data_IF_760503198054
#
_entry.id   IF_760503198054
#
_cell.length_a   1.000
_cell.length_b   1.000
_cell.length_c   1.000
_cell.angle_alpha   90.00
_cell.angle_beta   90.00
_cell.angle_gamma   90.00
#
_symmetry.space_group_name_H-M   'P 1'
#
loop_
_entity.id
_entity.type
_entity.pdbx_description
1 polymer ?
#
# COMPACT_ATOMS: atom_id res chain seq x y z
N UNK A 1 -8.90 -25.48 44.72
CA UNK A 1 -7.91 -24.42 43.64
C UNK A 1 -8.73 -24.60 42.25
N UNK A 2 -8.98 -23.89 42.27
CA UNK A 2 -9.60 -22.70 41.03
C UNK A 2 -8.59 -22.43 40.94
N UNK A 3 -8.26 -22.50 39.32
CA UNK A 3 -7.22 -22.00 38.50
C UNK A 3 -8.25 -20.72 37.73
N UNK A 4 -7.97 -19.21 38.41
CA UNK A 4 -8.35 -18.23 37.85
C UNK A 4 -8.18 -18.18 36.43
N UNK A 5 -9.55 -18.28 35.66
CA UNK A 5 -8.96 -17.99 34.32
C UNK A 5 -8.24 -16.63 33.45
N UNK A 6 -7.70 -16.48 33.06
CA UNK A 6 -6.68 -15.68 32.78
C UNK A 6 -7.49 -14.68 31.74
N UNK A 7 -8.82 -13.99 32.35
CA UNK A 7 -10.02 -12.82 31.43
C UNK A 7 -8.57 -12.55 31.05
N UNK A 8 -8.49 -11.89 29.89
CA UNK A 8 -7.71 -11.27 29.24
C UNK A 8 -8.42 -10.24 29.05
N UNK A 9 -7.96 -9.48 30.10
CA UNK A 9 -8.60 -7.94 30.01
C UNK A 9 -7.40 -7.26 28.98
N UNK A 10 -7.54 -7.42 27.97
CA UNK A 10 -6.92 -6.42 26.79
C UNK A 10 -8.11 -5.69 26.57
N UNK A 11 -8.12 -4.30 26.97
CA UNK A 11 -8.84 -3.53 26.58
C UNK A 11 -9.19 -3.52 24.90
N UNK A 12 -10.05 -3.61 24.40
CA UNK A 12 -10.49 -4.16 23.18
C UNK A 12 -10.04 -2.61 22.54
N UNK A 13 -10.38 -1.34 23.23
CA UNK A 13 -10.55 0.18 22.71
C UNK A 13 -8.72 0.19 22.32
N UNK A 14 -8.22 0.08 23.24
CA UNK A 14 -6.46 0.06 23.47
C UNK A 14 -5.93 -0.50 22.09
N UNK A 15 -6.54 -2.15 22.04
CA UNK A 15 -5.99 -2.73 20.66
C UNK A 15 -6.40 -2.21 19.54
N UNK A 16 -8.03 -1.50 19.37
CA UNK A 16 -8.16 -0.80 17.90
C UNK A 16 -7.42 0.41 17.64
N UNK A 17 -7.14 0.51 19.01
CA UNK A 17 -6.40 2.12 19.08
C UNK A 17 -4.31 2.02 18.22
N UNK A 18 -3.98 0.97 18.72
CA UNK A 18 -2.51 0.13 18.64
C UNK A 18 -2.74 -0.22 17.18
N UNK A 19 -3.64 -1.19 16.69
CA UNK A 19 -4.09 -0.72 15.66
C UNK A 19 -3.68 -0.51 14.29
N UNK A 20 -4.36 0.70 14.75
CA UNK A 20 -4.80 1.73 13.79
C UNK A 20 -3.54 2.96 13.64
N UNK A 21 -2.88 3.30 15.38
CA UNK A 21 -1.56 3.19 14.93
C UNK A 21 -0.25 2.71 14.37
N UNK A 22 -0.48 1.38 14.66
CA UNK A 22 0.69 0.83 13.38
C UNK A 22 0.52 0.55 12.15
N UNK A 23 -0.72 0.60 11.74
CA UNK A 23 -1.32 0.99 10.61
C UNK A 23 -0.49 1.99 9.51
N UNK A 24 -1.13 2.89 10.60
CA UNK A 24 -0.37 4.25 10.49
C UNK A 24 1.26 4.48 10.34
N UNK A 25 1.77 3.56 10.76
CA UNK A 25 2.96 3.39 10.91
C UNK A 25 3.61 2.82 9.44
N UNK A 26 3.22 1.96 9.40
CA UNK A 26 3.27 0.58 8.11
C UNK A 26 3.49 1.56 6.69
N UNK A 27 1.96 2.39 6.97
CA UNK A 27 1.69 3.36 5.54
C UNK A 27 3.40 4.58 5.21
N UNK A 28 3.72 5.02 6.27
CA UNK A 28 4.63 5.86 6.58
C UNK A 28 6.43 5.26 5.74
N UNK A 29 6.17 3.55 6.46
CA UNK A 29 7.63 2.95 6.14
C UNK A 29 7.39 3.00 4.76
N UNK A 30 6.26 1.96 4.11
CA UNK A 30 6.36 2.07 2.60
C UNK A 30 6.42 2.96 1.49
N UNK A 31 6.51 4.10 2.24
CA UNK A 31 6.49 5.62 1.11
C UNK A 31 7.98 6.10 1.38
N UNK A 32 8.35 5.65 2.98
CA UNK A 32 9.94 5.77 3.00
C UNK A 32 10.78 5.41 1.84
N UNK A 33 10.27 4.15 1.96
CA UNK A 33 11.16 2.90 1.12
C UNK A 33 11.01 3.39 -0.46
N UNK A 34 9.57 3.49 -0.39
CA UNK A 34 9.59 4.45 -2.39
C UNK A 34 10.43 5.74 -2.55
N UNK A 35 9.91 6.82 -1.56
CA UNK A 35 10.67 7.65 -1.63
C UNK A 35 12.67 7.63 -1.85
N UNK A 36 13.08 6.51 -0.37
CA UNK A 36 14.39 6.52 -0.98
C UNK A 36 14.84 5.49 -1.91
N UNK A 37 14.08 5.14 -2.84
CA UNK A 37 14.56 4.17 -4.32
C UNK A 37 14.70 5.59 -5.37
N UNK A 38 13.39 6.34 -5.10
CA UNK A 38 13.29 7.67 -5.66
C UNK A 38 14.47 8.52 -6.07
N UNK A 39 14.88 8.70 -4.63
CA UNK A 39 16.28 9.41 -4.28
C UNK A 39 16.94 8.74 -4.78
N UNK A 40 17.85 7.43 -4.95
CA UNK A 40 18.59 6.75 -5.43
C UNK A 40 18.90 6.68 -6.72
N UNK A 41 17.86 6.83 -7.80
CA UNK A 41 17.20 6.36 -8.64
C UNK A 41 18.11 8.02 -9.64
N UNK A 42 17.25 9.24 -8.78
CA UNK A 42 17.40 10.39 -9.34
C UNK A 42 19.27 10.83 -8.86
N UNK A 43 19.99 10.37 -7.52
CA UNK A 43 20.58 11.12 -6.79
C UNK A 43 20.36 12.37 -6.11
N UNK A 44 21.50 12.46 -5.31
CA UNK A 44 21.34 13.83 -4.38
C UNK A 44 22.27 14.56 -5.19
N UNK A 45 22.21 16.39 -5.09
CA UNK A 45 23.24 17.10 -5.68
C UNK A 45 24.80 17.07 -5.67
N UNK A 46 24.78 16.72 -4.76
CA UNK A 46 26.10 16.34 -4.49
C UNK A 46 27.25 15.27 -4.86
N UNK A 47 26.30 14.28 -5.46
CA UNK A 47 26.72 12.49 -5.91
C UNK A 47 27.10 13.01 -6.98
N UNK A 48 28.69 12.10 -6.98
CA UNK A 48 28.70 11.74 -8.40
C UNK A 48 28.18 10.82 -9.32
N UNK A 49 27.73 11.58 -10.53
CA UNK A 49 26.66 10.37 -11.51
C UNK A 49 25.27 10.75 -11.26
N UNK A 50 24.41 11.43 -10.05
CA UNK A 50 23.75 11.79 -9.98
C UNK A 50 22.85 12.93 -11.68
N UNK A 51 21.84 13.04 -11.81
CA UNK A 51 21.03 14.02 -12.81
C UNK A 51 21.48 14.84 -12.68
N UNK A 52 21.58 15.82 -11.38
CA UNK A 52 22.04 16.99 -11.01
C UNK A 52 23.61 17.19 -11.83
N UNK A 53 24.37 16.51 -11.20
CA UNK A 53 25.86 16.46 -11.53
C UNK A 53 25.54 15.96 -13.32
N UNK A 54 25.07 15.05 -14.01
CA UNK A 54 24.99 14.95 -15.45
C UNK A 54 24.65 16.39 -16.34
N UNK A 55 23.39 16.51 -15.56
CA UNK A 55 22.97 18.50 -16.20
C UNK A 55 23.59 19.12 -16.09
N UNK A 56 24.45 19.24 -15.40
CA UNK A 56 25.22 20.22 -14.94
C UNK A 56 26.67 20.19 -16.06
N UNK A 57 27.07 18.99 -16.07
CA UNK A 57 28.45 18.40 -16.85
C UNK A 57 27.78 18.91 -18.70
N UNK A 58 26.57 18.79 -18.69
CA UNK A 58 26.07 18.87 -20.12
C UNK A 58 25.77 20.51 -20.33
N UNK A 59 25.36 21.17 -19.11
CA UNK A 59 25.57 22.75 -19.68
C UNK A 59 26.58 23.70 -20.05
N UNK A 60 27.78 22.76 -18.56
CA UNK A 60 28.90 23.43 -18.85
C UNK A 60 30.05 22.95 -20.72
N UNK A 61 29.43 21.78 -20.76
CA UNK A 61 29.74 21.47 -22.22
C UNK A 61 29.04 22.43 -23.38
N UNK A 62 27.97 22.89 -23.31
CA UNK A 62 27.21 23.69 -24.01
C UNK A 62 28.33 25.43 -24.01
N UNK A 63 28.34 25.61 -23.22
CA UNK A 63 29.26 26.87 -22.69
C UNK A 63 30.17 27.08 -23.26
N UNK A 64 31.28 25.79 -23.38
CA UNK A 64 32.62 25.99 -23.59
C UNK A 64 32.46 25.49 -25.28
N UNK A 65 31.73 24.91 -25.71
CA UNK A 65 31.69 24.80 -27.61
C UNK A 65 31.14 26.43 -27.72
N UNK A 66 30.27 27.32 -26.77
CA UNK A 66 29.91 28.21 -27.22
C UNK A 66 31.11 29.25 -27.78
N UNK A 67 31.84 28.95 -27.07
CA UNK A 67 32.90 30.14 -26.57
C UNK A 67 34.32 29.69 -27.79
N UNK A 68 33.83 28.10 -28.43
CA UNK A 68 34.83 27.88 -29.97
C UNK A 68 34.38 26.79 -30.11
N UNK A 69 33.21 27.08 -31.40
CA UNK A 69 31.87 26.58 -32.23
C UNK A 69 32.67 25.75 -33.19
N UNK A 70 34.01 26.54 -33.46
CA UNK A 70 35.44 25.34 -34.24
C UNK A 70 35.67 24.26 -33.80
N UNK A 71 35.48 23.99 -32.67
CA UNK A 71 36.84 22.45 -31.75
C UNK A 71 35.55 21.78 -31.87
N UNK A 72 36.37 20.59 -32.56
CA UNK A 72 35.30 19.16 -32.83
C UNK A 72 35.39 18.69 -31.71
N UNK A 73 36.38 19.12 -30.95
CA UNK A 73 36.55 18.10 -29.49
C UNK A 73 35.60 18.76 -28.40
N UNK A 74 35.18 20.20 -28.27
CA UNK A 74 33.70 20.32 -27.38
C UNK A 74 32.37 20.05 -28.56
N UNK A 75 32.51 19.78 -29.48
CA UNK A 75 31.23 19.57 -30.30
C UNK A 75 31.27 17.72 -29.51
N UNK A 76 31.59 17.47 -29.88
CA UNK A 76 32.32 16.27 -29.49
C UNK A 76 31.76 15.73 -27.52
N UNK A 77 32.32 16.23 -26.63
CA UNK A 77 32.04 16.80 -25.58
C UNK A 77 30.71 16.88 -25.21
N UNK A 78 29.87 17.66 -26.14
CA UNK A 78 28.41 18.26 -26.00
C UNK A 78 27.94 16.90 -26.12
N UNK A 79 27.83 16.20 -27.39
CA UNK A 79 27.33 14.98 -27.47
C UNK A 79 27.53 13.31 -26.49
N UNK A 80 28.34 13.68 -25.85
CA UNK A 80 29.43 12.64 -24.79
C UNK A 80 28.04 12.83 -23.10
N UNK A 81 28.61 14.34 -23.27
CA UNK A 81 27.21 14.21 -22.06
C UNK A 81 26.23 14.52 -21.83
N UNK A 82 25.57 14.83 -23.32
CA UNK A 82 24.07 14.72 -23.56
C UNK A 82 23.64 13.18 -23.77
N UNK A 83 24.39 12.49 -23.88
CA UNK A 83 24.13 10.92 -23.98
C UNK A 83 24.29 10.33 -22.31
N UNK A 84 25.05 11.16 -21.89
CA UNK A 84 25.10 10.55 -20.28
C UNK A 84 24.21 11.17 -19.26
N UNK A 85 23.37 12.20 -19.44
CA UNK A 85 21.92 12.80 -19.18
C UNK A 85 21.26 11.91 -19.80
N UNK A 86 20.96 11.70 -21.09
CA UNK A 86 19.80 10.80 -21.59
C UNK A 86 19.73 9.21 -20.68
N UNK A 87 21.11 8.73 -20.53
CA UNK A 87 21.26 7.15 -20.11
C UNK A 87 20.68 6.84 -18.58
N UNK A 88 20.95 8.45 -17.90
CA UNK A 88 20.93 8.70 -16.59
C UNK A 88 19.27 8.87 -16.11
N UNK A 89 18.73 9.96 -17.40
CA UNK A 89 16.87 9.95 -17.17
C UNK A 89 16.31 8.62 -17.50
N UNK A 90 17.06 7.68 -18.33
CA UNK A 90 16.35 6.47 -18.43
C UNK A 90 16.49 5.13 -17.61
N UNK A 91 17.84 5.18 -17.07
CA UNK A 91 18.11 4.35 -15.69
C UNK A 91 16.94 4.88 -15.07
N UNK A 92 16.89 5.84 -14.35
CA UNK A 92 16.08 6.83 -13.44
C UNK A 92 14.61 6.18 -13.79
N UNK A 93 13.78 6.00 -14.98
CA UNK A 93 12.29 6.10 -15.71
C UNK A 93 12.24 4.21 -15.24
N UNK A 94 13.37 3.94 -15.66
CA UNK A 94 13.38 2.35 -15.81
C UNK A 94 12.86 2.46 -14.09
N UNK A 95 13.91 2.76 -13.51
CA UNK A 95 13.52 2.57 -11.45
C UNK A 95 12.20 2.37 -11.38
N UNK A 96 11.71 3.81 -11.34
CA UNK A 96 10.31 4.59 -11.16
C UNK A 96 9.58 3.24 -11.72
N UNK A 97 9.53 2.70 -12.92
CA UNK A 97 8.66 2.14 -13.44
C UNK A 97 8.71 0.40 -13.03
N UNK A 98 10.07 0.02 -12.50
CA UNK A 98 9.74 -1.05 -11.61
C UNK A 98 9.73 -1.30 -10.49
N UNK A 99 9.74 0.10 -9.62
CA UNK A 99 9.01 0.19 -8.17
C UNK A 99 7.61 -0.03 -8.40
N UNK A 100 6.84 0.81 -9.81
CA UNK A 100 5.09 0.91 -9.65
C UNK A 100 5.04 -0.35 -9.86
N UNK A 101 5.46 -1.38 -10.86
CA UNK A 101 4.99 -2.55 -11.14
C UNK A 101 5.12 -3.40 -10.30
N UNK A 102 5.95 -3.40 -8.98
CA UNK A 102 6.33 -4.31 -7.97
C UNK A 102 4.94 -3.76 -6.57
N UNK A 103 4.40 -2.55 -6.82
CA UNK A 103 3.65 -2.00 -5.90
C UNK A 103 2.63 -2.25 -6.19
N UNK A 104 2.00 -2.61 -7.85
CA UNK A 104 0.83 -2.93 -8.28
C UNK A 104 0.66 -4.55 -7.76
N UNK A 105 1.64 -5.06 -8.16
CA UNK A 105 1.70 -6.72 -7.71
C UNK A 105 1.13 -7.00 -6.25
N UNK A 106 2.36 -6.41 -5.41
CA UNK A 106 1.54 -6.44 -3.89
C UNK A 106 0.39 -6.24 -3.10
N UNK A 107 -0.16 -4.59 -4.11
CA UNK A 107 -1.34 -4.94 -4.33
C UNK A 107 -2.19 -6.03 -4.28
N UNK A 108 -2.17 -6.69 -5.40
CA UNK A 108 -2.93 -7.92 -5.67
C UNK A 108 -2.39 -9.00 -4.81
N UNK A 109 -1.77 -9.23 -4.38
CA UNK A 109 -1.38 -10.39 -2.98
C UNK A 109 -2.07 -9.86 -2.03
N UNK A 110 -2.08 -8.81 -1.57
CA UNK A 110 -2.34 -8.56 -0.05
C UNK A 110 -4.32 -8.31 -0.54
N UNK A 111 -4.63 -8.00 -1.27
CA UNK A 111 -6.28 -8.08 -1.86
C UNK A 111 -6.53 -9.39 -1.73
N UNK A 112 -5.65 -10.42 -2.28
CA UNK A 112 -6.04 -11.64 -2.79
C UNK A 112 -5.82 -12.53 -0.93
N UNK A 113 -4.94 -11.84 -0.49
CA UNK A 113 -4.71 -12.58 1.16
C UNK A 113 -5.92 -12.07 2.14
N UNK A 114 -6.58 -10.45 1.86
CA UNK A 114 -7.18 -10.05 2.87
C UNK A 114 -8.97 -10.99 2.08
N UNK A 115 -9.44 -10.86 1.12
CA UNK A 115 -10.33 -12.07 0.48
C UNK A 115 -10.54 -13.08 1.38
N UNK A 116 -9.35 -13.83 1.45
CA UNK A 116 -9.43 -15.23 1.82
C UNK A 116 -9.13 -15.33 3.42
N UNK A 117 -9.05 -14.18 4.14
CA UNK A 117 -8.61 -14.05 5.53
C UNK A 117 -10.01 -13.77 5.72
N UNK A 118 -10.87 -12.81 4.98
CA UNK A 118 -12.29 -12.35 5.33
C UNK A 118 -13.59 -13.74 5.63
N UNK A 119 -12.77 -14.38 4.43
CA UNK A 119 -13.45 -15.80 4.07
C UNK A 119 -13.24 -16.65 5.40
N UNK A 120 -12.06 -16.65 5.76
CA UNK A 120 -11.86 -17.78 6.86
C UNK A 120 -12.65 -16.94 8.37
N UNK A 121 -12.51 -16.08 8.61
CA UNK A 121 -13.24 -15.44 9.56
C UNK A 121 -14.56 -15.19 9.44
N UNK A 122 -15.36 -15.11 8.47
CA UNK A 122 -17.00 -15.66 8.18
C UNK A 122 -16.79 -16.74 8.48
N UNK A 123 -16.08 -17.88 8.30
CA UNK A 123 -16.84 -19.15 8.58
C UNK A 123 -16.53 -19.50 10.09
N UNK A 124 -15.48 -19.03 10.72
CA UNK A 124 -15.26 -18.88 12.04
C UNK A 124 -16.56 -18.29 12.46
N UNK A 125 -17.03 -17.15 12.62
CA UNK A 125 -18.07 -16.25 12.90
C UNK A 125 -19.29 -17.54 13.08
N UNK A 126 -19.54 -18.01 11.76
CA UNK A 126 -20.84 -19.49 11.93
C UNK A 126 -20.41 -20.37 12.63
N UNK A 127 -19.21 -21.00 12.87
CA UNK A 127 -18.75 -21.73 14.13
C UNK A 127 -19.34 -21.39 15.67
N UNK A 128 -18.43 -20.25 15.82
CA UNK A 128 -18.49 -19.32 17.24
C UNK A 128 -20.52 -19.48 17.51
N UNK A 129 -21.46 -18.89 16.35
CA UNK A 129 -22.98 -18.64 16.33
C UNK A 129 -23.24 -20.17 17.31
N UNK A 130 -22.59 -21.44 16.55
CA UNK A 130 -23.29 -22.62 16.43
C UNK A 130 -22.93 -22.91 18.44
N UNK A 131 -21.32 -23.19 18.89
CA UNK A 131 -21.18 -23.51 19.51
C UNK A 131 -21.46 -22.66 20.62
N UNK A 132 -21.54 -21.38 20.81
CA UNK A 132 -22.36 -20.41 21.91
C UNK A 132 -23.28 -20.65 21.99
N UNK A 133 -24.09 -20.86 21.25
CA UNK A 133 -25.67 -21.16 20.53
C UNK A 133 -25.88 -22.81 21.75
N UNK A 134 -24.95 -23.43 21.62
CA UNK A 134 -24.95 -24.77 22.11
C UNK A 134 -24.21 -24.93 23.53
N UNK A 135 -23.58 -23.91 23.81
CA UNK A 135 -23.48 -23.65 25.67
C UNK A 135 -21.83 -24.33 25.38
N UNK A 136 -20.90 -24.70 24.04
CA UNK A 136 -19.97 -25.33 23.99
C UNK A 136 -18.67 -24.48 24.48
N UNK A 137 -17.33 -24.42 24.91
CA UNK A 137 -16.40 -23.60 25.34
C UNK A 137 -15.72 -23.30 23.96
N UNK A 138 -15.59 -21.96 23.50
CA UNK A 138 -15.49 -21.51 22.30
C UNK A 138 -13.77 -20.52 22.90
N UNK A 139 -13.28 -20.80 23.79
CA UNK A 139 -12.07 -19.98 24.15
C UNK A 139 -10.81 -20.36 23.11
N UNK A 140 -10.67 -21.18 22.28
CA UNK A 140 -9.77 -21.32 21.06
C UNK A 140 -10.21 -20.79 19.72
N UNK A 141 -11.93 -20.76 19.90
CA UNK A 141 -12.15 -19.90 18.43
C UNK A 141 -12.04 -18.46 18.63
N UNK A 142 -12.52 -18.03 19.90
CA UNK A 142 -11.89 -16.63 20.44
C UNK A 142 -10.62 -16.38 19.77
N UNK A 143 -9.62 -16.82 20.38
CA UNK A 143 -8.47 -16.21 20.36
C UNK A 143 -7.50 -16.61 18.67
N UNK A 144 -8.27 -17.87 17.77
CA UNK A 144 -8.03 -18.02 16.47
C UNK A 144 -8.96 -16.52 15.46
N UNK A 145 -10.09 -16.22 16.00
CA UNK A 145 -10.76 -14.82 15.56
C UNK A 145 -9.88 -13.79 15.82
N UNK A 146 -9.12 -13.41 16.97
CA UNK A 146 -8.47 -12.78 16.89
C UNK A 146 -7.03 -12.66 16.00
N UNK A 147 -6.46 -13.74 16.15
CA UNK A 147 -5.18 -14.03 15.06
C UNK A 147 -5.60 -13.99 13.67
N UNK A 148 -6.95 -13.84 13.28
CA UNK A 148 -7.80 -13.33 11.92
C UNK A 148 -8.15 -12.04 11.67
N UNK A 149 -8.61 -11.39 12.86
CA UNK A 149 -8.68 -9.97 12.69
C UNK A 149 -7.22 -9.06 12.43
N UNK A 150 -5.92 -9.54 13.55
CA UNK A 150 -4.77 -9.16 13.93
C UNK A 150 -4.32 -9.13 12.22
N UNK A 151 -4.49 -10.40 11.36
CA UNK A 151 -3.96 -10.70 10.22
C UNK A 151 -4.59 -9.08 9.60
N UNK A 152 -5.99 -9.57 9.14
CA UNK A 152 -6.45 -8.26 8.14
C UNK A 152 -6.25 -6.92 8.90
N UNK A 153 -5.86 -6.43 9.87
CA UNK A 153 -5.64 -5.28 10.57
C UNK A 153 -4.33 -4.74 10.13
N UNK A 154 -3.44 -5.78 9.56
CA UNK A 154 -1.71 -5.27 9.03
C UNK A 154 -2.09 -4.97 7.58
N UNK A 155 -3.39 -5.37 6.87
CA UNK A 155 -3.07 -4.96 5.54
C UNK A 155 -4.29 -3.33 5.28
N UNK A 156 -5.49 -3.80 6.09
CA UNK A 156 -6.32 -2.66 6.31
C UNK A 156 -7.02 -2.26 7.54
N UNK A 157 -6.64 -0.58 8.01
CA UNK A 157 -6.93 -0.59 9.38
C UNK A 157 -8.68 -0.75 9.34
N UNK A 158 -9.31 -1.33 10.87
CA UNK A 158 -10.37 -2.14 10.84
C UNK A 158 -11.31 -1.85 12.48
N UNK A 159 -12.46 -1.87 12.74
CA UNK A 159 -13.19 -1.81 13.66
C UNK A 159 -14.13 -2.83 13.68
N UNK A 160 -13.97 -3.25 14.74
CA UNK A 160 -14.64 -5.14 15.09
C UNK A 160 -16.14 -4.09 16.02
N UNK A 161 -17.19 -4.87 15.78
CA UNK A 161 -18.64 -4.41 16.12
C UNK A 161 -18.88 -5.92 17.18
N UNK A 162 -19.48 -5.93 18.28
CA UNK A 162 -20.21 -7.31 18.38
C UNK A 162 -21.17 -7.53 18.05
N UNK A 163 -21.46 -8.48 17.72
CA UNK A 163 -22.84 -9.10 17.47
C UNK A 163 -23.19 -10.02 18.26
N UNK A 164 -24.41 -10.91 18.59
CA UNK A 164 -25.05 -11.54 19.26
C UNK A 164 -24.23 -13.16 18.86
N UNK A 165 -24.22 -14.09 20.23
CA UNK A 165 -23.77 -14.97 19.90
C UNK A 165 -22.62 -15.25 19.77
N UNK A 166 -21.09 -14.80 20.00
CA UNK A 166 -19.90 -14.33 19.85
C UNK A 166 -19.68 -14.03 18.69
N UNK A 167 -20.35 -13.69 17.68
CA UNK A 167 -19.85 -13.00 16.40
C UNK A 167 -19.53 -11.91 16.27
N UNK A 168 -19.03 -11.39 15.33
CA UNK A 168 -18.41 -9.69 14.85
C UNK A 168 -18.59 -9.55 13.93
N UNK A 169 -18.95 -8.14 13.48
CA UNK A 169 -18.97 -7.89 12.09
C UNK A 169 -17.59 -6.41 11.91
N UNK A 170 -17.06 -6.29 11.18
CA UNK A 170 -15.86 -5.98 10.70
C UNK A 170 -16.07 -4.94 9.59
N UNK A 171 -15.21 -3.43 9.99
CA UNK A 171 -15.19 -2.42 8.77
C UNK A 171 -14.23 -1.85 8.36
N UNK A 172 -14.16 -1.56 7.47
CA UNK A 172 -13.04 0.07 7.89
C UNK A 172 -13.18 0.95 8.44
N UNK A 173 -12.31 1.69 8.60
CA UNK A 173 -12.24 2.96 9.18
C UNK A 173 -13.19 4.11 8.88
N UNK A 174 -13.36 4.05 7.49
CA UNK A 174 -14.05 4.74 6.39
C UNK A 174 -15.79 4.62 6.58
N UNK A 175 -15.66 2.77 7.10
CA UNK A 175 -16.94 2.76 7.37
C UNK A 175 -17.49 1.61 6.17
N UNK A 176 -16.50 0.74 5.19
CA UNK A 176 -16.93 0.29 4.45
C UNK A 176 -17.21 -0.96 5.20
N UNK A 177 -18.56 -2.01 5.07
CA UNK A 177 -18.04 -3.42 5.28
C UNK A 177 -17.13 -4.56 5.29
N UNK A 178 -16.40 -5.08 5.64
CA UNK A 178 -15.71 -5.77 5.52
C UNK A 178 -16.10 -7.74 5.64
N UNK A 179 -17.08 -7.74 6.54
CA UNK A 179 -17.78 -8.82 7.24
C UNK A 179 -19.46 -8.31 7.69
N UNK A 180 -19.97 -8.05 7.52
CA UNK A 180 -21.44 -8.60 8.44
C UNK A 180 -22.35 -8.95 7.86
N UNK A 181 -22.59 -10.33 8.23
CA UNK A 181 -23.25 -10.76 8.14
C UNK A 181 -22.61 -12.18 6.51
N UNK A 182 -22.43 -11.24 5.62
CA UNK A 182 -21.22 -11.54 4.44
C UNK A 182 -20.29 -11.28 4.60
N UNK A 183 -19.35 -11.91 4.03
CA UNK A 183 -18.18 -11.29 3.63
C UNK A 183 -18.25 -10.56 2.18
N UNK A 184 -17.53 -9.39 2.43
CA UNK A 184 -17.24 -8.85 1.34
C UNK A 184 -16.03 -9.06 0.47
N UNK A 185 -16.39 -8.85 -1.12
CA UNK A 185 -15.44 -9.03 -2.07
C UNK A 185 -14.24 -7.21 -2.16
N UNK A 186 -13.25 -7.52 -1.87
CA UNK A 186 -12.11 -6.62 -2.04
C UNK A 186 -11.66 -6.90 -3.78
N UNK A 187 -12.31 -6.19 -5.02
CA UNK A 187 -11.66 -6.13 -6.05
C UNK A 187 -9.92 -5.51 -6.41
N UNK A 188 -9.26 -5.57 -6.81
CA UNK A 188 -8.25 -5.11 -7.78
C UNK A 188 -7.64 -5.82 -8.89
N UNK A 189 -7.31 -5.31 -9.85
CA UNK A 189 -7.25 -5.98 -10.74
C UNK A 189 -5.12 -5.55 -11.30
N UNK A 190 -4.45 -6.70 -11.06
CA UNK A 190 -3.13 -5.76 -11.32
C UNK A 190 -2.73 -5.96 -12.99
N UNK A 191 -2.00 -4.71 -12.98
CA UNK A 191 -1.47 -4.62 -14.39
C UNK A 191 -0.16 -5.25 -14.52
N UNK A 192 0.06 -5.95 -15.64
CA UNK A 192 0.97 -6.89 -15.92
C UNK A 192 2.25 -5.71 -17.12
N UNK A 193 2.08 -4.98 -17.64
CA UNK A 193 2.89 -4.13 -17.79
C UNK A 193 2.11 -2.35 -17.44
N UNK A 194 3.15 -2.04 -16.93
CA UNK A 194 3.11 -0.38 -16.14
C UNK A 194 3.95 0.60 -17.37
N UNK A 195 3.42 1.64 -17.85
CA UNK A 195 4.00 2.26 -18.93
C UNK A 195 3.76 3.87 -18.32
N UNK A 196 5.01 4.93 -18.40
CA UNK A 196 5.22 5.61 -17.36
C UNK A 196 3.12 6.85 -17.55
N UNK A 197 2.79 6.83 -18.61
CA UNK A 197 1.47 7.28 -18.95
C UNK A 197 0.47 6.87 -18.28
N UNK A 198 0.15 5.83 -17.62
CA UNK A 198 -0.90 5.12 -16.78
C UNK A 198 -0.76 5.59 -15.48
N UNK A 199 -2.11 5.80 -15.05
CA UNK A 199 -2.32 6.33 -13.69
C UNK A 199 -4.18 5.78 -13.51
N UNK A 200 -4.12 5.94 -12.13
CA UNK A 200 -5.41 5.62 -11.85
C UNK A 200 -6.61 6.57 -12.61
N UNK A 201 -6.43 7.62 -12.28
CA UNK A 201 -7.25 8.73 -13.35
C UNK A 201 -7.25 8.68 -14.69
N UNK A 202 -6.17 8.19 -15.01
CA UNK A 202 -6.45 7.87 -16.53
C UNK A 202 -6.94 6.31 -16.78
N UNK A 203 -7.27 5.99 -15.82
CA UNK A 203 -7.63 4.59 -16.08
C UNK A 203 -6.82 3.30 -16.80
N UNK A 204 -5.64 3.90 -16.71
CA UNK A 204 -4.40 2.84 -16.83
C UNK A 204 -4.44 1.58 -15.69
N UNK A 205 -4.69 2.52 -14.60
CA UNK A 205 -4.36 1.65 -13.09
C UNK A 205 -5.59 1.36 -12.37
N UNK A 206 -5.67 0.24 -12.60
CA UNK A 206 -6.93 -0.19 -11.34
C UNK A 206 -7.33 0.46 -10.35
N UNK A 207 -7.85 0.50 -9.31
CA UNK A 207 -9.44 1.13 -8.15
C UNK A 207 -8.69 0.08 -7.28
N UNK A 208 -9.06 0.08 -6.13
CA UNK A 208 -9.67 -0.82 -5.44
C UNK A 208 -11.52 -0.71 -4.89
N UNK A 209 -11.80 -2.03 -4.83
CA UNK A 209 -12.94 -1.96 -5.11
C UNK A 209 -13.95 -2.79 -3.97
N UNK A 210 -14.73 -2.25 -3.19
CA UNK A 210 -15.72 -3.54 -2.06
C UNK A 210 -17.07 -3.69 -2.83
N UNK A 211 -16.69 -4.86 -3.02
CA UNK A 211 -18.43 -5.68 -3.60
C UNK A 211 -18.46 -4.74 -4.96
N UNK A 212 -17.45 -4.33 -5.50
CA UNK A 212 -17.53 -3.94 -7.15
C UNK A 212 -18.12 -2.46 -7.28
N UNK A 213 -17.91 -1.53 -6.15
CA UNK A 213 -17.91 -0.19 -5.86
C UNK A 213 -16.61 0.01 -5.49
N UNK A 214 -16.26 1.44 -6.91
CA UNK A 214 -14.97 1.61 -5.99
C UNK A 214 -14.29 2.58 -4.75
N UNK A 215 -13.25 2.34 -4.02
CA UNK A 215 -13.33 2.62 -2.99
C UNK A 215 -12.20 3.92 -2.79
N UNK A 216 -12.18 4.90 -2.25
CA UNK A 216 -11.04 5.64 -2.56
C UNK A 216 -10.25 5.41 -1.54
N UNK A 217 -9.23 5.24 -1.69
CA UNK A 217 -8.01 4.84 -0.85
C UNK A 217 -6.89 6.31 -0.88
N UNK A 218 -6.94 7.58 -1.53
CA UNK A 218 -6.70 8.88 -1.36
C UNK A 218 -6.63 9.82 0.03
N UNK A 219 -7.82 9.07 0.46
CA UNK A 219 -7.65 9.61 2.03
C UNK A 219 -8.93 11.22 2.00
N UNK A 220 -8.92 11.58 1.07
CA UNK A 220 -9.56 12.63 0.74
C UNK A 220 -11.59 12.70 1.82
N UNK A 221 -11.04 13.63 2.74
CA UNK A 221 -12.08 12.95 3.71
C UNK A 221 -12.88 14.22 2.38
N UNK A 222 -13.87 13.34 2.12
CA UNK A 222 -15.43 13.80 1.65
C UNK A 222 -16.19 13.68 2.86
N UNK A 223 -16.32 15.06 3.19
CA UNK A 223 -17.34 15.23 3.94
C UNK A 223 -18.39 15.28 3.44
N UNK A 224 -19.95 15.03 4.19
CA UNK A 224 -21.19 14.92 3.56
C UNK A 224 -21.64 16.28 3.15
N UNK A 225 -21.88 16.73 1.95
CA UNK A 225 -22.65 17.42 1.02
C UNK A 225 -22.18 18.64 0.46
N UNK A 226 -22.44 18.29 -0.65
CA UNK A 226 -22.67 19.58 -1.64
C UNK A 226 -22.99 18.37 -2.86
N UNK A 227 -24.02 18.28 -3.10
CA UNK A 227 -25.12 18.43 -4.37
C UNK A 227 -25.85 19.37 -4.10
#
# INVERSE_FOLDING_TARGET
MQILGVTRDVDRHLLGERRIAQAGGGDREVRAEFLKRLEQAVGTPDSAGSLASRLAAFDQALVEAAGRPESQARLGAIATTARSLTDGLAAATDDIQAARATADRRIGEEVGRLNATISQLHELNVELRSFTGAGRDVSALLDERQRLVDQISAIVPVREIPRDLNQIALFTVGGAPLLDGSPAVIGFSSTHTITPEMTQASGGLSCITINGRPYDTAGSRVGPGQA
#
